data_IF_602707496989
#
_entry.id   IF_602707496989
#
_cell.length_a   1.000
_cell.length_b   1.000
_cell.length_c   1.000
_cell.angle_alpha   90.00
_cell.angle_beta   90.00
_cell.angle_gamma   90.00
#
_symmetry.space_group_name_H-M   'P 1'
#
loop_
_entity.id
_entity.type
_entity.pdbx_description
1 polymer ?
#
# COMPACT_ATOMS: atom_id res chain seq x y z
N UNK A 1 37.38 68.12 13.02
CA UNK A 1 35.69 67.15 13.47
C UNK A 1 35.73 66.47 12.18
N UNK A 2 35.84 65.02 12.34
CA UNK A 2 35.47 63.98 11.43
C UNK A 2 34.10 63.05 11.91
N UNK A 3 32.89 63.51 11.34
CA UNK A 3 31.70 62.76 11.61
C UNK A 3 31.81 61.29 11.04
N UNK A 4 31.71 60.39 11.54
CA UNK A 4 31.86 59.08 11.44
C UNK A 4 30.42 58.38 10.62
N UNK A 5 30.47 57.91 9.56
CA UNK A 5 29.82 57.21 9.20
C UNK A 5 29.75 55.70 9.77
N UNK A 6 28.09 55.72 10.51
CA UNK A 6 28.08 54.24 11.05
C UNK A 6 27.52 53.51 9.95
N UNK A 7 28.37 52.53 9.37
CA UNK A 7 28.38 51.70 8.60
C UNK A 7 27.09 50.48 9.46
N UNK A 8 25.71 49.88 9.25
CA UNK A 8 25.03 48.72 9.88
C UNK A 8 25.26 47.81 8.93
N UNK A 9 26.19 47.22 9.04
CA UNK A 9 26.35 45.54 7.92
C UNK A 9 25.42 44.42 8.49
N UNK A 10 24.29 45.01 8.00
CA UNK A 10 23.03 43.59 7.87
C UNK A 10 23.79 42.41 7.88
N UNK A 11 23.53 41.69 8.48
CA UNK A 11 24.62 40.54 8.56
C UNK A 11 23.05 39.46 8.14
N UNK A 12 22.80 39.17 6.96
CA UNK A 12 21.96 38.30 6.47
C UNK A 12 22.30 37.14 6.10
N UNK A 13 21.50 36.05 7.71
CA UNK A 13 21.74 35.14 8.28
C UNK A 13 21.36 34.32 6.96
N UNK A 14 21.86 33.59 5.55
CA UNK A 14 21.37 32.80 5.17
C UNK A 14 21.42 31.47 5.47
N UNK A 15 19.83 31.38 6.32
CA UNK A 15 19.42 29.90 6.88
C UNK A 15 19.68 29.00 5.67
N UNK A 16 20.36 27.78 5.51
CA UNK A 16 20.03 27.16 5.09
C UNK A 16 18.63 26.20 4.51
N UNK A 17 18.66 26.59 3.33
CA UNK A 17 17.22 25.98 3.07
C UNK A 17 17.14 24.82 3.29
N UNK A 18 16.27 24.62 4.38
CA UNK A 18 15.90 22.87 4.56
C UNK A 18 15.31 22.74 3.78
N UNK A 19 16.12 22.32 2.35
CA UNK A 19 15.42 21.08 1.38
C UNK A 19 15.00 20.22 2.07
N UNK A 20 13.75 20.33 1.71
CA UNK A 20 12.90 18.96 2.52
C UNK A 20 13.59 17.81 2.77
N UNK A 21 13.85 17.74 4.03
CA UNK A 21 14.83 16.67 4.78
C UNK A 21 14.40 15.57 3.25
N UNK A 22 14.89 15.24 2.48
CA UNK A 22 14.68 14.09 1.58
C UNK A 22 13.77 13.05 2.46
N UNK A 23 12.61 12.50 2.23
CA UNK A 23 12.11 11.06 2.74
C UNK A 23 13.35 10.61 2.48
N UNK A 24 14.10 10.08 3.69
CA UNK A 24 14.90 9.60 3.71
C UNK A 24 14.59 7.83 3.78
N UNK A 25 14.68 7.00 2.99
CA UNK A 25 14.57 5.34 2.74
C UNK A 25 15.56 5.15 2.20
N UNK A 26 15.99 5.04 3.74
CA UNK A 26 17.36 4.03 3.64
C UNK A 26 17.80 2.97 3.29
N UNK A 27 16.75 1.87 3.18
CA UNK A 27 17.19 1.11 2.63
C UNK A 27 16.99 0.81 0.83
N UNK A 28 17.17 2.17 0.51
CA UNK A 28 17.46 2.12 -0.86
C UNK A 28 18.61 2.55 -1.13
N UNK A 29 19.32 2.94 -0.04
CA UNK A 29 21.29 2.89 -0.56
C UNK A 29 22.14 1.44 0.56
N UNK A 30 23.15 1.11 0.26
CA UNK A 30 23.89 0.11 0.88
C UNK A 30 23.55 0.06 2.10
N UNK A 31 23.61 -1.37 2.65
CA UNK A 31 23.95 -2.48 2.45
C UNK A 31 22.39 -3.17 1.60
N UNK A 32 21.28 -2.23 1.69
CA UNK A 32 19.92 -2.94 1.43
C UNK A 32 19.93 -2.67 -0.32
N UNK A 33 20.23 -1.83 -1.05
CA UNK A 33 20.34 -1.57 -2.53
C UNK A 33 19.11 -2.61 -2.88
N UNK A 34 17.52 -2.05 -2.70
CA UNK A 34 16.27 -2.26 -2.38
C UNK A 34 16.05 -2.70 -3.99
N UNK A 35 16.23 -1.67 -5.19
CA UNK A 35 15.94 -1.31 -6.26
C UNK A 35 16.98 -1.76 -7.20
N UNK A 36 18.10 -2.01 -6.81
CA UNK A 36 19.23 -2.72 -7.38
C UNK A 36 19.35 -4.35 -7.60
N UNK A 37 18.55 -4.84 -6.35
CA UNK A 37 18.93 -6.41 -5.94
C UNK A 37 17.33 -6.59 -6.93
N UNK A 38 17.32 -7.80 -7.55
CA UNK A 38 16.24 -9.13 -7.81
C UNK A 38 15.52 -9.04 -6.93
N UNK A 39 14.23 -8.98 -6.72
CA UNK A 39 13.30 -9.69 -5.72
C UNK A 39 13.45 -11.16 -5.89
N UNK A 40 13.01 -11.97 -4.89
CA UNK A 40 12.87 -13.44 -4.57
C UNK A 40 11.42 -13.63 -3.78
N UNK A 41 10.33 -12.52 -3.97
CA UNK A 41 9.15 -13.06 -2.83
C UNK A 41 8.44 -13.74 -4.36
N UNK A 42 7.36 -14.07 -3.75
CA UNK A 42 6.14 -15.18 -4.29
C UNK A 42 5.97 -14.74 -5.77
N UNK A 43 5.53 -13.39 -5.65
CA UNK A 43 5.03 -12.71 -7.28
C UNK A 43 5.67 -12.62 -8.25
N UNK A 44 6.39 -12.42 -7.62
CA UNK A 44 8.12 -12.22 -8.77
C UNK A 44 8.36 -13.39 -9.36
N UNK A 45 8.67 -14.52 -8.74
CA UNK A 45 8.45 -16.00 -9.11
C UNK A 45 7.35 -16.25 -10.32
N UNK A 46 5.79 -15.42 -10.62
CA UNK A 46 4.86 -15.93 -11.49
C UNK A 46 4.82 -14.58 -12.74
N UNK A 47 5.92 -13.51 -11.79
CA UNK A 47 5.69 -12.32 -13.05
C UNK A 47 5.46 -12.40 -14.45
N UNK A 48 6.80 -13.37 -14.83
CA UNK A 48 6.84 -13.33 -16.23
C UNK A 48 6.32 -14.41 -16.86
N UNK A 49 5.38 -15.37 -16.00
CA UNK A 49 4.15 -15.65 -16.87
C UNK A 49 2.46 -15.23 -17.17
N UNK A 50 2.81 -14.54 -16.07
CA UNK A 50 1.80 -13.59 -16.23
C UNK A 50 1.78 -12.71 -17.31
N UNK A 51 2.94 -12.06 -17.37
CA UNK A 51 3.35 -11.32 -18.26
C UNK A 51 3.12 -11.73 -19.95
N UNK A 52 3.57 -12.94 -20.17
CA UNK A 52 3.66 -13.56 -21.56
C UNK A 52 2.10 -14.31 -21.63
N UNK A 53 1.47 -14.00 -20.46
CA UNK A 53 0.32 -15.28 -20.64
C UNK A 53 0.07 -16.77 -20.73
N UNK A 54 1.00 -17.48 -20.22
CA UNK A 54 1.26 -18.61 -19.71
C UNK A 54 0.65 -19.19 -18.94
N UNK A 55 -0.19 -18.09 -17.96
CA UNK A 55 -0.98 -18.74 -16.47
C UNK A 55 -2.33 -18.66 -17.34
N UNK A 56 -3.22 -19.70 -17.00
CA UNK A 56 -4.12 -19.86 -17.18
C UNK A 56 -5.78 -19.18 -16.59
N UNK A 57 -5.72 -18.01 -17.08
CA UNK A 57 -6.63 -16.52 -16.65
C UNK A 57 -7.65 -16.75 -17.27
N UNK A 58 -9.03 -16.45 -16.50
CA UNK A 58 -9.97 -16.30 -17.13
C UNK A 58 -9.92 -14.46 -17.13
N UNK A 59 -10.50 -13.96 -18.75
CA UNK A 59 -10.76 -12.78 -19.10
C UNK A 59 -12.17 -12.68 -19.28
N UNK A 60 -13.27 -13.43 -19.12
CA UNK A 60 -14.55 -13.37 -19.68
C UNK A 60 -15.08 -11.90 -18.73
N UNK A 61 -14.62 -11.64 -17.63
CA UNK A 61 -15.01 -10.60 -16.63
C UNK A 61 -14.15 -10.33 -15.89
N UNK A 62 -13.36 -8.96 -15.28
CA UNK A 62 -12.82 -8.20 -14.21
C UNK A 62 -12.74 -9.50 -12.99
N UNK A 63 -13.96 -9.92 -12.35
CA UNK A 63 -14.34 -10.54 -11.29
C UNK A 63 -13.68 -11.99 -11.67
N UNK A 64 -14.07 -13.08 -12.65
CA UNK A 64 -13.44 -14.26 -13.36
C UNK A 64 -11.54 -13.48 -13.62
N UNK A 65 -11.10 -12.80 -14.00
CA UNK A 65 -9.67 -12.83 -13.70
C UNK A 65 -9.38 -12.87 -12.40
N UNK A 66 -9.64 -11.72 -11.76
CA UNK A 66 -9.70 -11.71 -9.53
C UNK A 66 -8.99 -13.22 -9.80
N UNK A 67 -10.37 -13.91 -9.35
CA UNK A 67 -10.48 -15.46 -8.91
C UNK A 67 -9.40 -16.22 -9.72
N UNK A 68 -9.41 -16.57 -10.62
CA UNK A 68 -8.42 -17.07 -11.62
C UNK A 68 -6.66 -16.44 -11.39
N UNK A 69 -6.54 -15.47 -11.41
CA UNK A 69 -5.73 -15.15 -11.03
C UNK A 69 -5.06 -15.32 -9.39
N UNK A 70 -5.79 -15.40 -7.92
CA UNK A 70 -5.75 -15.75 -6.73
C UNK A 70 -5.50 -16.97 -6.66
N UNK A 71 -6.15 -18.17 -7.67
CA UNK A 71 -5.59 -19.15 -7.69
C UNK A 71 -4.67 -19.78 -7.69
N UNK A 72 -3.90 -18.77 -9.28
CA UNK A 72 -2.33 -19.12 -9.97
C UNK A 72 -1.25 -18.51 -8.83
N UNK A 73 -2.11 -18.07 -7.39
CA UNK A 73 -0.62 -17.82 -6.70
C UNK A 73 -1.20 -18.05 -4.78
N UNK A 74 -1.52 -19.62 -5.25
CA UNK A 74 -2.65 -19.81 -3.67
C UNK A 74 -3.21 -18.57 -2.97
N UNK A 75 -4.05 -18.32 -3.54
CA UNK A 75 -5.03 -17.50 -2.43
C UNK A 75 -6.08 -17.99 -2.42
N UNK A 76 -6.74 -18.32 -1.47
CA UNK A 76 -8.04 -18.94 -1.19
C UNK A 76 -9.10 -17.80 -1.73
N UNK A 77 -10.14 -17.65 -2.15
CA UNK A 77 -10.91 -16.52 -2.10
C UNK A 77 -12.02 -16.30 -1.19
N UNK A 78 -11.84 -17.05 0.51
CA UNK A 78 -13.03 -17.17 1.29
C UNK A 78 -11.88 -15.76 2.50
N UNK A 79 -10.63 -15.74 2.01
CA UNK A 79 -9.86 -14.66 2.84
C UNK A 79 -10.32 -13.21 2.32
N UNK A 80 -11.44 -13.21 1.23
CA UNK A 80 -12.10 -11.66 1.24
C UNK A 80 -12.22 -11.07 2.92
N UNK A 81 -11.56 -9.73 2.78
CA UNK A 81 -11.81 -8.27 3.14
C UNK A 81 -12.49 -7.43 2.44
N UNK A 82 -13.52 -7.11 2.93
CA UNK A 82 -13.86 -5.96 2.27
C UNK A 82 -13.19 -4.25 3.36
N UNK A 83 -13.17 -3.26 2.72
CA UNK A 83 -12.05 -2.20 2.75
C UNK A 83 -13.24 -0.95 2.44
N UNK A 84 -14.04 -0.37 3.25
CA UNK A 84 -15.32 0.48 2.77
C UNK A 84 -14.69 1.95 2.87
N UNK A 85 -13.48 2.03 3.35
CA UNK A 85 -12.61 3.22 3.54
C UNK A 85 -11.81 3.57 2.32
N UNK A 86 -11.87 5.26 1.90
CA UNK A 86 -11.06 5.43 0.78
C UNK A 86 -9.93 5.70 0.75
N UNK A 87 -8.93 4.74 1.11
CA UNK A 87 -7.71 4.69 1.76
C UNK A 87 -6.87 3.62 0.88
N UNK A 88 -6.28 3.93 -0.40
CA UNK A 88 -5.67 3.20 -1.17
C UNK A 88 -5.26 4.32 -2.46
N UNK A 89 -3.83 4.00 -3.19
CA UNK A 89 -4.09 5.01 -4.34
C UNK A 89 -4.38 4.86 -5.28
N UNK A 90 -5.83 4.17 -5.01
CA UNK A 90 -6.65 3.69 -5.93
C UNK A 90 -8.15 5.05 -5.20
N UNK A 91 -8.31 5.67 -4.51
CA UNK A 91 -9.12 6.51 -3.54
C UNK A 91 -10.08 6.55 -4.43
N UNK A 92 -10.33 7.01 -5.64
CA UNK A 92 -11.37 7.91 -6.01
C UNK A 92 -12.19 7.02 -7.32
N UNK A 93 -11.82 5.55 -6.89
CA UNK A 93 -12.82 4.13 -7.53
C UNK A 93 -13.46 3.56 -6.17
N UNK A 94 -13.02 4.13 -5.13
CA UNK A 94 -13.59 3.26 -3.64
C UNK A 94 -14.29 4.08 -2.83
N UNK A 95 -15.61 3.12 -2.75
CA UNK A 95 -16.44 4.18 -2.17
C UNK A 95 -17.19 3.00 -0.91
N UNK A 96 -18.10 3.78 0.19
CA UNK A 96 -18.96 2.74 0.72
C UNK A 96 -19.65 1.56 -0.24
N UNK A 97 -20.45 2.06 -1.17
CA UNK A 97 -20.93 1.31 -2.49
C UNK A 97 -20.08 0.76 -3.49
N UNK A 98 -19.13 0.87 -3.57
CA UNK A 98 -18.06 0.39 -4.09
C UNK A 98 -16.26 -0.15 -3.50
N UNK A 99 -16.65 -1.25 -2.43
CA UNK A 99 -15.31 -0.79 -1.74
C UNK A 99 -14.28 -1.78 -2.43
N UNK A 100 -12.92 -1.49 -1.95
CA UNK A 100 -12.42 -2.89 -2.18
C UNK A 100 -12.07 -3.79 -1.89
N UNK A 101 -11.57 -5.01 -2.14
CA UNK A 101 -11.56 -6.47 -1.52
C UNK A 101 -10.27 -6.56 -1.47
N UNK A 102 -9.38 -6.59 -0.17
CA UNK A 102 -8.25 -7.53 0.11
C UNK A 102 -8.44 -9.37 0.25
N UNK A 103 -7.42 -9.67 -0.40
CA UNK A 103 -7.11 -11.25 -0.24
C UNK A 103 -5.90 -11.46 -0.01
N UNK A 104 -5.36 -12.59 0.77
CA UNK A 104 -4.27 -12.71 0.89
C UNK A 104 -3.64 -14.59 1.25
N UNK A 105 -3.02 -14.55 1.14
CA UNK A 105 -2.01 -15.68 2.03
C UNK A 105 -0.97 -15.61 2.83
N UNK A 106 0.05 -16.40 3.31
CA UNK A 106 1.04 -16.22 4.29
C UNK A 106 1.94 -15.23 3.34
N UNK A 107 2.04 -14.89 2.39
CA UNK A 107 3.28 -14.23 1.19
C UNK A 107 2.48 -13.05 0.69
N UNK A 108 1.96 -13.06 -0.06
CA UNK A 108 1.27 -12.21 -0.91
C UNK A 108 -0.23 -11.65 -0.26
N UNK A 109 -0.42 -10.42 -0.72
CA UNK A 109 -1.67 -9.64 -0.65
C UNK A 109 -2.22 -8.90 -2.09
N UNK A 110 -3.36 -9.73 -2.08
CA UNK A 110 -4.34 -9.11 -3.36
C UNK A 110 -5.18 -7.72 -3.09
N UNK A 111 -5.09 -6.16 -3.42
CA UNK A 111 -5.73 -5.66 -3.51
C UNK A 111 -7.26 -5.21 -4.82
N UNK A 112 -8.21 -4.79 -4.93
CA UNK A 112 -8.85 -5.10 -6.52
C UNK A 112 -10.54 -4.40 -5.77
N UNK A 113 -10.55 -3.20 -6.46
CA UNK A 113 -11.78 -2.64 -6.50
C UNK A 113 -12.59 -2.79 -7.90
N UNK A 114 -13.64 -2.79 -8.25
CA UNK A 114 -14.30 -3.15 -9.40
C UNK A 114 -14.13 -1.73 -10.44
N UNK A 115 -13.19 -2.19 -11.67
CA UNK A 115 -13.19 -0.97 -12.53
C UNK A 115 -11.89 -0.02 -12.34
N UNK A 116 -10.58 -0.90 -11.45
CA UNK A 116 -9.88 -0.36 -10.84
C UNK A 116 -8.63 -1.12 -11.84
N UNK A 117 -7.73 -1.33 -10.68
CA UNK A 117 -6.48 -2.04 -10.61
C UNK A 117 -6.42 -2.94 -9.81
N UNK A 118 -5.27 -3.83 -10.36
CA UNK A 118 -4.87 -4.91 -8.88
C UNK A 118 -3.59 -4.58 -8.47
N UNK A 119 -3.76 -4.21 -6.98
CA UNK A 119 -2.28 -4.29 -6.13
C UNK A 119 -1.94 -5.37 -5.89
N UNK A 120 -0.81 -5.39 -5.73
CA UNK A 120 -0.17 -6.56 -5.31
C UNK A 120 1.25 -6.18 -4.26
N UNK A 121 1.30 -6.81 -2.41
CA UNK A 121 2.43 -6.47 -1.78
C UNK A 121 2.58 -8.35 -1.21
N UNK A 122 3.93 -8.36 -2.48
CA UNK A 122 4.62 -9.75 -1.82
C UNK A 122 5.58 -9.26 -0.75
N UNK A 123 5.75 -10.39 0.14
CA UNK A 123 6.88 -10.38 0.85
C UNK A 123 8.54 -11.23 0.71
N UNK A 124 9.46 -10.28 0.36
CA UNK A 124 10.56 -10.72 0.46
C UNK A 124 11.59 -10.86 1.64
N UNK A 125 11.70 -12.29 1.58
CA UNK A 125 12.35 -12.71 2.90
C UNK A 125 13.79 -11.58 2.86
N UNK A 126 14.49 -10.93 2.46
CA UNK A 126 15.49 -9.84 2.50
C UNK A 126 14.89 -8.55 2.21
N UNK A 127 14.73 -8.59 1.27
CA UNK A 127 14.28 -6.81 1.09
C UNK A 127 13.00 -6.24 1.63
N UNK A 128 11.86 -7.24 2.27
CA UNK A 128 10.62 -6.84 3.00
C UNK A 128 9.82 -6.47 1.92
N UNK A 129 9.07 -5.94 2.25
CA UNK A 129 7.46 -5.82 1.28
C UNK A 129 7.92 -5.22 -0.39
N UNK A 130 7.64 -6.11 -1.19
CA UNK A 130 7.61 -5.56 -2.54
C UNK A 130 6.15 -5.16 -3.60
N UNK A 131 6.26 -4.35 -3.95
CA UNK A 131 5.05 -3.59 -4.43
C UNK A 131 5.02 -3.72 -5.91
N UNK A 132 3.64 -4.33 -6.23
CA UNK A 132 3.27 -4.42 -7.66
C UNK A 132 1.49 -3.99 -7.97
N UNK A 133 1.97 -3.21 -9.17
CA UNK A 133 0.55 -2.85 -9.77
C UNK A 133 0.14 -3.06 -11.27
N UNK A 134 -0.95 -3.52 -11.48
CA UNK A 134 -1.15 -3.25 -13.04
C UNK A 134 -2.77 -3.31 -13.20
N UNK A 135 -3.30 -3.45 -14.60
CA UNK A 135 -4.61 -3.51 -15.09
C UNK A 135 -5.02 -4.77 -14.74
N UNK A 136 -6.25 -4.87 -15.07
CA UNK A 136 -7.02 -6.36 -15.31
C UNK A 136 -7.23 -6.13 -16.38
N UNK A 137 -6.89 -7.10 -17.51
CA UNK A 137 -6.70 -6.64 -18.73
C UNK A 137 -8.17 -6.86 -19.54
N UNK A 138 -8.27 -5.89 -20.59
CA UNK A 138 -9.76 -6.28 -21.26
C UNK A 138 -9.59 -6.73 -22.45
N UNK A 139 -10.05 -8.28 -22.56
CA UNK A 139 -9.79 -8.81 -24.22
C UNK A 139 -8.65 -9.34 -24.24
N UNK A 140 -7.74 -9.21 -25.04
CA UNK A 140 -6.56 -10.20 -25.47
C UNK A 140 -5.38 -9.32 -24.75
N UNK A 141 -5.50 -8.49 -24.47
CA UNK A 141 -4.46 -7.70 -24.30
C UNK A 141 -3.48 -7.93 -23.56
N UNK A 142 -2.26 -7.54 -23.37
CA UNK A 142 -1.06 -8.09 -22.65
C UNK A 142 -0.99 -7.08 -20.91
N UNK A 143 -1.00 -8.59 -20.14
CA UNK A 143 -1.21 -7.98 -18.69
C UNK A 143 0.85 -7.07 -18.38
N UNK A 144 0.78 -5.72 -17.93
CA UNK A 144 2.07 -5.23 -17.60
C UNK A 144 2.29 -4.88 -16.18
N UNK A 145 3.55 -5.74 -15.39
CA UNK A 145 3.30 -5.67 -14.15
C UNK A 145 4.50 -4.32 -13.49
N UNK A 146 3.91 -3.39 -13.08
CA UNK A 146 4.58 -2.52 -12.71
C UNK A 146 5.70 -2.85 -11.05
N UNK A 147 6.49 -2.67 -10.76
CA UNK A 147 6.94 -2.84 -9.22
C UNK A 147 6.89 -0.89 -9.31
N UNK A 148 5.95 -0.57 -7.99
CA UNK A 148 5.38 0.44 -8.35
C UNK A 148 5.82 1.10 -7.30
N UNK A 149 7.03 2.34 -7.18
CA UNK A 149 7.27 3.67 -6.14
C UNK A 149 6.15 4.13 -5.14
N UNK A 150 4.95 4.14 -6.22
CA UNK A 150 3.55 4.86 -5.64
C UNK A 150 3.39 4.55 -4.21
N UNK A 151 3.33 2.88 -4.28
CA UNK A 151 3.01 2.42 -3.22
C UNK A 151 4.00 2.61 -1.84
N UNK A 152 5.38 3.14 -1.86
CA UNK A 152 5.90 3.53 -0.68
C UNK A 152 5.70 4.86 -0.47
N UNK A 153 4.41 5.77 -0.59
CA UNK A 153 3.95 6.82 0.38
C UNK A 153 3.15 6.48 1.17
N UNK A 154 2.90 5.26 1.12
CA UNK A 154 1.96 4.58 2.95
C UNK A 154 3.14 3.56 2.97
N UNK A 155 3.18 2.41 2.12
CA UNK A 155 3.92 1.36 2.78
C UNK A 155 5.74 1.45 2.75
N UNK A 156 6.17 2.47 2.95
CA UNK A 156 7.13 3.06 3.55
C UNK A 156 7.80 3.94 4.06
N UNK A 157 6.62 4.44 4.82
CA UNK A 157 6.20 5.99 5.94
C UNK A 157 7.04 5.90 6.93
N UNK A 158 6.80 6.79 7.84
CA UNK A 158 7.33 7.26 9.40
C UNK A 158 6.57 5.81 10.27
N UNK A 159 5.57 5.35 9.66
CA UNK A 159 4.77 4.18 10.81
C UNK A 159 5.48 2.91 10.40
N UNK A 160 6.47 2.89 9.52
CA UNK A 160 7.11 1.75 9.54
C UNK A 160 8.62 1.75 9.71
N UNK A 161 9.39 3.01 10.67
CA UNK A 161 10.51 3.11 10.37
C UNK A 161 10.78 4.20 8.82
N UNK A 162 9.94 4.13 8.06
CA UNK A 162 10.46 4.13 6.63
C UNK A 162 11.27 2.71 5.74
N UNK A 163 10.40 1.38 6.63
CA UNK A 163 11.43 0.47 5.46
C UNK A 163 9.75 0.06 4.93
N UNK A 164 9.95 -0.51 3.85
CA UNK A 164 9.24 -1.64 3.36
C UNK A 164 8.11 -2.45 4.14
N UNK A 165 7.23 -2.65 4.66
CA UNK A 165 6.23 -2.94 5.16
C UNK A 165 4.69 -2.98 5.09
N UNK A 166 4.12 -4.01 5.48
CA UNK A 166 2.28 -4.02 5.90
C UNK A 166 1.82 -3.22 6.60
N UNK A 167 1.00 -1.91 5.73
CA UNK A 167 0.51 -1.17 6.23
C UNK A 167 -1.14 -1.30 7.23
N UNK A 168 -1.04 -1.59 8.07
CA UNK A 168 -2.76 -1.71 8.57
C UNK A 168 -3.41 -0.63 9.73
N UNK A 169 -4.52 0.31 9.36
CA UNK A 169 -4.25 1.14 10.19
C UNK A 169 -5.79 1.01 10.12
N UNK A 170 -6.43 1.37 11.40
CA UNK A 170 -7.63 2.22 11.79
C UNK A 170 -8.11 3.77 11.37
N UNK A 171 -9.35 3.69 10.10
CA UNK A 171 -9.52 5.12 10.11
C UNK A 171 -11.20 5.90 10.72
N UNK A 172 -11.24 7.18 11.15
CA UNK A 172 -12.37 7.56 11.29
C UNK A 172 -12.99 8.03 9.44
N UNK A 173 -13.95 7.08 8.97
CA UNK A 173 -14.37 7.17 7.82
C UNK A 173 -15.33 8.66 7.66
N UNK A 174 -15.09 9.61 7.01
CA UNK A 174 -15.85 10.58 6.81
C UNK A 174 -17.88 9.89 5.86
N UNK A 175 -18.64 10.73 5.38
CA UNK A 175 -20.14 10.15 4.79
C UNK A 175 -19.31 9.32 3.15
N UNK A 176 -18.21 10.11 3.27
CA UNK A 176 -17.61 9.65 1.26
C UNK A 176 -17.03 8.38 1.20
N UNK A 177 -16.80 7.98 3.25
CA UNK A 177 -15.65 6.91 3.11
C UNK A 177 -14.23 7.18 3.12
N UNK A 178 -14.04 8.86 2.91
CA UNK A 178 -12.78 9.64 3.19
C UNK A 178 -12.04 9.36 4.29
N UNK A 179 -10.81 9.34 4.64
CA UNK A 179 -10.21 9.09 5.84
C UNK A 179 -10.23 11.00 6.49
N UNK A 180 -11.01 11.06 7.77
CA UNK A 180 -10.39 12.64 7.83
C UNK A 180 -9.44 12.34 8.27
N UNK A 181 -9.12 11.33 9.63
CA UNK A 181 -7.97 10.76 10.29
C UNK A 181 -7.65 9.74 10.62
N UNK A 182 -6.69 9.24 10.73
CA UNK A 182 -5.90 8.03 11.50
C UNK A 182 -6.57 7.99 12.62
N UNK A 183 -7.65 6.69 13.09
CA UNK A 183 -7.89 6.54 14.39
C UNK A 183 -6.30 6.26 15.70
N UNK A 184 -6.07 7.17 15.97
CA UNK A 184 -4.90 7.33 17.19
C UNK A 184 -3.89 6.99 16.25
N UNK A 185 -3.55 8.26 15.49
CA UNK A 185 -2.24 8.41 14.59
C UNK A 185 -0.74 8.18 15.54
N UNK A 186 -0.38 8.07 16.62
CA UNK A 186 0.60 8.35 17.43
C UNK A 186 1.06 7.34 18.19
N UNK A 187 -0.52 6.17 18.20
CA UNK A 187 0.03 4.72 18.79
C UNK A 187 -0.19 4.11 17.83
N UNK A 188 0.98 2.73 17.59
CA UNK A 188 0.59 1.57 16.85
C UNK A 188 0.60 0.18 17.27
N UNK A 189 0.99 -0.94 16.81
CA UNK A 189 0.97 -2.23 17.50
C UNK A 189 0.55 -2.84 18.71
N UNK A 190 1.24 -4.01 19.34
CA UNK A 190 0.81 -4.67 20.62
C UNK A 190 0.86 -3.81 21.91
N UNK A 191 1.18 -2.49 22.22
CA UNK A 191 1.21 -1.99 22.90
C UNK A 191 -0.12 -1.19 23.59
N UNK A 192 -0.99 -1.24 22.74
CA UNK A 192 -2.53 -1.18 22.31
C UNK A 192 -3.23 -2.12 23.12
N UNK A 193 -4.01 -2.04 24.48
CA UNK A 193 -5.29 -2.90 24.25
C UNK A 193 -5.93 -3.83 23.42
N UNK A 194 -6.23 -4.76 23.43
CA UNK A 194 -6.70 -5.68 22.47
C UNK A 194 -8.35 -5.18 22.30
N UNK A 195 -8.77 -4.72 23.03
CA UNK A 195 -9.82 -3.71 23.11
C UNK A 195 -10.22 -2.81 21.92
N UNK A 196 -9.08 -1.98 22.34
CA UNK A 196 -8.51 -0.39 21.54
C UNK A 196 -7.98 -0.74 20.06
N UNK A 197 -7.62 -1.43 20.13
CA UNK A 197 -6.25 -2.20 18.88
C UNK A 197 -6.98 -2.01 17.29
N UNK A 198 -8.32 -2.04 17.08
CA UNK A 198 -8.51 -2.30 16.04
C UNK A 198 -9.92 -1.66 16.11
N UNK A 199 -10.04 -0.81 14.74
CA UNK A 199 -11.44 0.22 14.44
C UNK A 199 -12.61 -1.26 14.23
N UNK A 200 -14.05 -0.64 14.06
CA UNK A 200 -14.78 -1.72 13.82
C UNK A 200 -14.80 -2.35 12.64
N UNK A 201 -14.84 -3.41 13.16
CA UNK A 201 -15.07 -4.59 11.85
C UNK A 201 -16.37 -5.26 11.69
N UNK A 202 -17.12 -4.95 10.31
CA UNK A 202 -18.13 -5.47 9.96
C UNK A 202 -18.06 -6.76 9.45
N UNK A 203 -18.72 -8.10 10.37
CA UNK A 203 -18.56 -9.64 10.52
C UNK A 203 -19.72 -9.95 9.68
N UNK A 204 -19.28 -10.87 8.83
CA UNK A 204 -20.47 -11.35 8.19
C UNK A 204 -20.39 -12.74 8.21
N UNK A 205 -21.11 -14.03 8.62
CA UNK A 205 -20.98 -15.13 9.12
C UNK A 205 -22.42 -15.66 9.52
N UNK A 206 -22.52 -16.93 9.33
CA UNK A 206 -23.76 -17.35 10.03
C UNK A 206 -23.98 -17.86 11.86
N UNK A 207 -22.08 -17.59 12.33
CA UNK A 207 -22.05 -17.76 13.37
C UNK A 207 -22.50 -16.12 13.86
N UNK A 208 -23.24 -16.32 15.39
CA UNK A 208 -24.40 -15.64 15.69
C UNK A 208 -23.05 -14.58 16.42
N UNK A 209 -22.12 -13.63 15.73
CA UNK A 209 -21.22 -12.69 16.56
C UNK A 209 -22.20 -11.39 16.92
N UNK A 210 -22.47 -11.64 18.46
CA UNK A 210 -23.93 -10.74 18.69
C UNK A 210 -23.22 -9.95 19.49
N UNK A 211 -21.77 -10.06 19.88
CA UNK A 211 -21.01 -8.73 20.60
C UNK A 211 -20.32 -8.19 20.25
N UNK A 212 -19.68 -7.04 19.86
CA UNK A 212 -18.82 -6.35 19.41
C UNK A 212 -18.92 -5.29 19.84
#
# INVERSE_FOLDING_TARGET
>A
MKRGILFLLAAMLTAPAAGAAKRLRDFEKPPHNYWQRAPQDQFTKIKDALESGKLPLDRTSEKAFVISLLKAIDITPSTQTLVYSTTSLQLSRISPRNPRALYFNEDVYVGWVPGGQIEIASIDPALGGIYYIFNVPRGPGQIRVERSTRCFNCHAEFEHGRVPGLLLKSVVPGPGGGSLESFRSDTTGHGIPFKDRFGGWHLTGKHGINEH
#
